data_IF_768432213759
#
_entry.id   IF_768432213759
#
_cell.length_a   1.000
_cell.length_b   1.000
_cell.length_c   1.000
_cell.angle_alpha   90.00
_cell.angle_beta   90.00
_cell.angle_gamma   90.00
#
_symmetry.space_group_name_H-M   'P 1'
#
loop_
_entity.id
_entity.type
_entity.pdbx_description
1 polymer ?
#
# COMPACT_ATOMS: atom_id res chain seq x y z
N UNK A 1 3.78 20.89 -4.61
CA UNK A 1 3.86 20.07 -4.34
C UNK A 1 4.87 19.72 -3.06
N UNK A 2 4.72 19.71 -1.97
CA UNK A 2 5.69 19.64 -1.20
C UNK A 2 6.11 18.37 -0.96
N UNK A 3 7.44 18.10 -1.01
CA UNK A 3 8.73 17.08 -0.99
C UNK A 3 9.40 16.85 0.16
N UNK A 4 8.83 15.52 0.85
CA UNK A 4 8.59 15.19 2.75
C UNK A 4 9.78 14.22 2.46
N UNK A 5 11.10 14.57 2.88
CA UNK A 5 12.31 13.05 2.73
C UNK A 5 12.47 12.82 4.63
N UNK A 6 12.68 11.56 4.47
CA UNK A 6 12.98 10.79 5.32
C UNK A 6 14.02 9.59 5.18
N UNK A 7 14.91 10.51 5.23
CA UNK A 7 16.17 9.77 4.21
C UNK A 7 17.20 8.89 5.37
N UNK A 8 17.07 8.86 6.75
CA UNK A 8 17.57 8.30 7.67
C UNK A 8 16.40 6.68 8.46
N UNK A 9 15.29 7.11 8.01
CA UNK A 9 13.92 6.34 8.43
C UNK A 9 14.23 5.01 8.07
N UNK A 10 14.47 3.86 8.75
CA UNK A 10 14.72 2.73 8.13
C UNK A 10 13.41 1.64 8.77
N UNK A 11 12.58 1.73 9.69
CA UNK A 11 11.57 0.99 10.04
C UNK A 11 10.39 2.08 10.79
N UNK A 12 9.17 1.53 9.93
CA UNK A 12 8.15 1.98 9.99
C UNK A 12 7.25 1.05 10.42
N UNK A 13 6.22 1.87 11.68
CA UNK A 13 5.39 0.15 12.15
C UNK A 13 4.00 1.15 12.86
N UNK A 14 2.95 1.26 12.08
CA UNK A 14 1.82 1.69 12.41
C UNK A 14 1.16 0.35 13.15
N UNK A 15 0.15 0.66 14.16
CA UNK A 15 -0.22 -0.17 15.00
C UNK A 15 -1.63 0.34 15.88
N UNK A 16 -2.31 -0.31 15.37
CA UNK A 16 -3.47 0.06 16.46
C UNK A 16 -4.34 1.25 15.51
N UNK A 17 -4.13 2.22 15.10
CA UNK A 17 -4.61 3.04 14.27
C UNK A 17 -5.85 2.89 13.59
N UNK A 18 -7.40 2.83 14.43
CA UNK A 18 -8.34 2.53 13.82
C UNK A 18 -8.84 3.66 12.78
N UNK A 19 -8.57 4.76 12.82
CA UNK A 19 -8.91 5.83 12.28
C UNK A 19 -7.61 6.17 10.82
N UNK A 20 -6.83 5.74 11.21
CA UNK A 20 -5.69 5.97 10.26
C UNK A 20 -5.78 5.51 8.44
N UNK A 21 -5.81 6.92 7.77
CA UNK A 21 -6.36 6.69 6.02
C UNK A 21 -5.25 7.18 5.97
N UNK A 22 -4.03 8.17 5.71
CA UNK A 22 -3.02 8.65 5.28
C UNK A 22 -2.30 9.23 5.91
N UNK A 23 -0.84 9.45 5.12
CA UNK A 23 0.27 10.52 5.73
C UNK A 23 -0.19 11.12 6.32
N UNK A 24 -0.58 12.05 5.03
CA UNK A 24 -1.17 13.41 3.98
C UNK A 24 -1.96 13.51 3.55
N UNK A 25 -2.57 14.62 3.41
CA UNK A 25 -4.24 15.20 3.28
C UNK A 25 -3.90 16.24 1.80
N UNK A 26 -3.13 16.24 2.10
CA UNK A 26 -2.57 17.26 0.42
C UNK A 26 -1.51 16.79 -0.28
N UNK A 27 -1.40 17.46 -1.19
CA UNK A 27 -0.64 17.23 -2.45
C UNK A 27 0.95 17.20 -2.01
N UNK A 28 1.46 16.05 -1.33
CA UNK A 28 2.83 15.92 -0.64
C UNK A 28 3.56 14.47 -1.06
N UNK A 29 4.72 15.29 -1.64
CA UNK A 29 5.13 13.02 -2.40
C UNK A 29 6.55 13.07 -1.12
N UNK A 30 6.62 11.39 -0.89
CA UNK A 30 7.09 11.17 0.69
C UNK A 30 8.34 10.29 -0.24
N UNK A 31 9.11 10.94 0.47
CA UNK A 31 10.71 10.06 -0.38
C UNK A 31 11.11 8.89 0.92
N UNK A 32 11.31 7.62 1.07
CA UNK A 32 11.62 6.95 1.66
C UNK A 32 12.93 5.93 1.58
N UNK A 33 13.71 6.85 1.04
CA UNK A 33 15.09 6.40 0.48
C UNK A 33 15.81 5.15 1.51
N UNK A 34 15.91 5.03 3.07
CA UNK A 34 16.06 4.31 3.70
C UNK A 34 15.22 3.02 4.24
N UNK A 35 14.26 3.28 4.05
CA UNK A 35 12.97 2.06 4.67
C UNK A 35 12.80 1.24 4.35
N UNK A 36 13.42 -0.27 5.38
CA UNK A 36 13.66 -1.43 5.25
C UNK A 36 12.42 -2.47 6.09
N UNK A 37 12.11 -1.89 6.47
CA UNK A 37 10.54 -2.73 7.43
C UNK A 37 9.66 -1.59 7.37
N UNK A 38 8.51 -2.23 7.05
CA UNK A 38 6.81 -1.72 6.68
C UNK A 38 6.23 -2.49 7.51
N UNK A 39 5.80 -2.55 8.63
CA UNK A 39 4.82 -3.48 9.43
C UNK A 39 3.16 -2.30 9.61
N UNK A 40 2.27 -2.75 9.11
CA UNK A 40 1.01 -2.31 9.44
C UNK A 40 -0.10 -3.42 10.00
N UNK A 41 -0.32 -2.99 11.10
CA UNK A 41 -1.06 -3.74 12.12
C UNK A 41 -2.62 -3.06 12.96
N UNK A 42 -3.77 -3.56 12.08
CA UNK A 42 -4.63 -2.93 12.38
C UNK A 42 -4.77 -1.98 12.79
N UNK A 43 -5.13 -1.53 11.16
CA UNK A 43 -5.38 -0.09 10.54
C UNK A 43 -6.20 -0.41 9.78
N UNK A 44 -7.70 -0.55 9.92
CA UNK A 44 -8.88 -1.14 9.23
C UNK A 44 -9.28 0.28 8.09
N UNK A 45 -8.97 1.62 8.44
CA UNK A 45 -9.82 2.76 7.95
C UNK A 45 -8.33 3.14 6.53
N UNK A 46 -7.47 2.06 6.53
CA UNK A 46 -6.42 1.98 5.37
C UNK A 46 -7.39 1.45 4.14
N UNK A 47 -7.66 2.41 3.26
CA UNK A 47 -8.10 1.81 1.95
C UNK A 47 -6.73 1.85 1.06
N UNK A 48 -6.89 0.67 0.55
CA UNK A 48 -5.99 0.50 -0.69
C UNK A 48 -6.71 1.36 -1.84
N UNK A 49 -5.93 2.52 -3.01
CA UNK A 49 -5.93 2.27 -4.02
C UNK A 49 -6.85 2.51 -4.80
N UNK A 50 -7.91 3.05 -5.39
CA UNK A 50 -9.03 3.55 -6.47
C UNK A 50 -8.43 2.82 -7.24
N UNK A 51 -8.86 1.62 -7.83
CA UNK A 51 -9.17 1.25 -8.92
C UNK A 51 -9.78 2.63 -10.11
N UNK A 52 -8.56 3.03 -10.65
CA UNK A 52 -9.25 3.76 -12.26
C UNK A 52 -10.18 3.62 -12.53
N UNK A 53 -10.82 2.94 -12.53
CA UNK A 53 -12.38 2.47 -13.44
C UNK A 53 -12.58 3.51 -14.16
N UNK A 54 -12.40 3.42 -15.25
CA UNK A 54 -12.24 4.21 -16.74
C UNK A 54 -13.85 4.65 -16.77
N UNK A 55 -14.60 5.44 -16.27
CA UNK A 55 -15.52 6.04 -16.55
C UNK A 55 -15.02 7.65 -17.57
N UNK A 56 -15.02 7.07 -18.61
CA UNK A 56 -14.62 8.02 -19.74
C UNK A 56 -15.82 9.64 -19.38
N UNK A 57 -15.31 10.61 -19.70
CA UNK A 57 -16.31 12.03 -19.42
C UNK A 57 -16.41 12.41 -17.92
N UNK A 58 -16.33 13.44 -17.57
CA UNK A 58 -15.81 14.87 -18.13
C UNK A 58 -15.75 16.06 -16.87
N UNK A 59 -14.75 16.47 -17.39
CA UNK A 59 -14.07 18.48 -16.58
C UNK A 59 -14.01 18.35 -15.52
N UNK A 60 -13.33 19.38 -15.44
CA UNK A 60 -12.15 19.58 -13.93
C UNK A 60 -13.21 20.83 -13.29
N UNK A 61 -13.44 21.05 -12.26
CA UNK A 61 -13.50 22.35 -11.98
C UNK A 61 -12.44 22.32 -10.15
N UNK A 62 -11.58 23.21 -9.70
CA UNK A 62 -11.18 23.24 -8.49
C UNK A 62 -12.04 23.30 -7.06
N UNK A 63 -12.18 23.09 -6.26
CA UNK A 63 -12.47 23.71 -4.93
C UNK A 63 -12.23 23.47 -3.80
N UNK A 64 -11.48 24.36 -2.61
CA UNK A 64 -10.89 23.88 -1.39
C UNK A 64 -12.01 23.89 -0.34
N UNK A 65 -12.02 23.60 0.46
CA UNK A 65 -12.63 23.47 1.73
C UNK A 65 -14.35 23.08 2.14
N UNK A 66 -13.98 22.45 3.33
CA UNK A 66 -14.64 21.85 4.30
C UNK A 66 -16.16 21.17 3.60
N UNK A 67 -16.83 20.33 4.24
CA UNK A 67 -17.42 19.80 4.31
C UNK A 67 -18.52 18.97 2.95
N UNK A 68 -17.42 17.61 2.44
CA UNK A 68 -18.03 16.77 1.42
C UNK A 68 -17.26 15.84 1.40
N UNK A 69 -17.67 14.26 2.54
CA UNK A 69 -16.78 13.04 2.08
C UNK A 69 -16.58 12.12 0.45
N UNK A 70 -16.14 13.22 -0.16
CA UNK A 70 -16.08 12.84 -1.36
C UNK A 70 -14.23 13.54 -1.76
N UNK A 71 -13.97 13.96 -1.41
CA UNK A 71 -12.10 14.48 -1.81
C UNK A 71 -11.29 12.98 -1.62
N UNK A 72 -10.80 12.67 -2.94
CA UNK A 72 -10.08 11.50 -3.28
C UNK A 72 -8.54 11.66 -2.02
N UNK A 73 -8.92 10.95 -1.10
CA UNK A 73 -8.16 10.30 0.02
C UNK A 73 -6.93 9.89 -0.37
N UNK A 74 -5.73 10.58 -0.54
CA UNK A 74 -4.91 10.16 -1.31
C UNK A 74 -4.12 9.21 -0.83
N UNK A 75 -3.57 8.19 -1.60
CA UNK A 75 -3.59 6.93 -1.35
C UNK A 75 -1.84 6.58 -0.57
N UNK A 76 -2.45 5.53 0.68
CA UNK A 76 -0.60 5.66 1.09
C UNK A 76 0.15 5.38 0.46
N UNK A 77 0.26 4.87 -0.83
CA UNK A 77 1.38 4.37 -1.89
C UNK A 77 0.80 5.26 -3.27
N UNK A 78 0.75 6.36 -3.19
CA UNK A 78 0.51 6.82 -4.63
C UNK A 78 1.37 6.48 -5.53
N UNK A 79 1.42 6.70 -7.02
CA UNK A 79 2.44 6.29 -7.95
C UNK A 79 3.60 6.63 -8.05
N UNK A 80 3.92 7.78 -7.38
CA UNK A 80 5.05 8.89 -6.96
C UNK A 80 5.75 8.47 -5.33
N UNK A 81 5.16 7.48 -4.95
CA UNK A 81 5.93 7.16 -3.25
C UNK A 81 6.89 5.96 -3.74
N UNK A 82 8.08 5.94 -3.21
CA UNK A 82 8.91 4.85 -3.45
C UNK A 82 9.56 4.27 -2.38
N UNK A 83 9.59 2.69 -2.11
CA UNK A 83 10.32 2.20 -0.71
C UNK A 83 11.29 1.18 -1.74
N UNK A 84 12.95 2.00 -2.11
CA UNK A 84 14.10 1.35 -3.11
C UNK A 84 15.24 0.27 -2.16
N UNK A 85 14.63 0.67 -1.04
CA UNK A 85 14.76 -0.30 0.30
C UNK A 85 14.19 -1.34 0.75
N UNK A 86 13.45 -1.21 0.43
CA UNK A 86 12.45 -2.20 1.23
C UNK A 86 12.27 -3.45 1.50
N UNK A 87 12.67 -4.25 2.62
CA UNK A 87 13.42 -5.60 2.66
C UNK A 87 12.02 -6.50 3.19
N UNK A 88 11.04 -6.00 4.27
CA UNK A 88 10.31 -6.99 4.84
C UNK A 88 9.60 -5.62 4.88
N UNK A 89 7.77 -6.71 4.40
CA UNK A 89 6.47 -5.97 4.67
C UNK A 89 5.34 -6.51 5.44
N UNK A 90 4.83 -6.43 6.56
CA UNK A 90 3.77 -7.24 7.03
C UNK A 90 2.63 -6.12 7.19
N UNK A 91 1.75 -7.12 7.00
CA UNK A 91 0.02 -6.77 6.60
C UNK A 91 -0.51 -7.22 7.65
N UNK A 92 -1.36 -6.96 8.59
CA UNK A 92 -2.38 -7.27 9.57
C UNK A 92 -3.81 -6.76 10.02
N UNK A 93 -4.57 -7.29 10.00
CA UNK A 93 -5.72 -6.65 9.95
C UNK A 93 -6.13 -5.47 8.97
N UNK A 94 -5.71 -5.67 7.81
CA UNK A 94 -5.62 -4.47 6.49
C UNK A 94 -6.88 -5.00 5.90
N UNK A 95 -7.77 -3.60 5.73
CA UNK A 95 -8.50 -3.88 4.55
C UNK A 95 -8.21 -3.43 2.69
N UNK A 96 -7.37 -4.28 2.92
CA UNK A 96 -6.85 -4.78 0.82
C UNK A 96 -7.63 -5.84 0.19
N UNK A 97 -8.02 -4.98 -0.91
CA UNK A 97 -8.42 -6.06 -1.70
C UNK A 97 -7.36 -6.77 -2.28
N UNK A 98 -5.85 -6.16 -3.20
CA UNK A 98 -5.15 -6.33 -3.37
C UNK A 98 -3.60 -5.48 -3.31
N UNK A 99 -2.44 -6.00 -2.86
CA UNK A 99 -1.14 -5.56 -2.45
C UNK A 99 -0.58 -4.93 -3.15
N UNK A 100 -1.37 -5.56 -4.65
CA UNK A 100 -0.31 -5.34 -6.18
C UNK A 100 0.05 -3.77 -6.43
N UNK A 101 -1.58 -3.18 -5.58
CA UNK A 101 -1.46 -1.82 -6.79
C UNK A 101 -1.11 -0.63 -5.00
N UNK A 102 -0.71 -0.96 -3.93
CA UNK A 102 -0.47 -0.62 -2.96
C UNK A 102 1.46 -0.30 -3.15
N UNK A 103 1.82 -1.81 -3.89
CA UNK A 103 3.52 -1.18 -3.69
C UNK A 103 4.28 -1.16 -5.06
N UNK A 104 4.86 0.41 -5.42
CA UNK A 104 5.32 1.00 -6.23
C UNK A 104 6.36 0.18 -6.62
N UNK A 105 6.51 -0.09 -7.97
CA UNK A 105 6.73 -0.79 -8.83
C UNK A 105 8.57 -1.32 -8.61
N UNK A 106 9.05 -0.22 -8.07
CA UNK A 106 10.63 -0.18 -7.75
C UNK A 106 10.24 -0.89 -6.02
N UNK A 107 9.59 -1.02 -5.22
CA UNK A 107 9.93 -1.88 -3.79
C UNK A 107 9.84 -2.36 -3.93
N UNK A 108 9.37 -3.99 -4.61
CA UNK A 108 9.12 -4.78 -4.61
C UNK A 108 11.06 -5.46 -4.94
N UNK A 109 11.52 -5.33 -5.80
CA UNK A 109 12.83 -6.04 -5.61
C UNK A 109 13.99 -6.23 -4.81
N UNK A 110 13.59 -5.89 -4.02
CA UNK A 110 14.60 -5.91 -3.01
C UNK A 110 13.54 -6.92 -1.88
N UNK A 111 12.65 -6.74 -1.92
CA UNK A 111 11.31 -7.42 -0.72
C UNK A 111 11.85 -8.90 -0.45
N UNK A 112 12.04 -9.44 0.90
CA UNK A 112 12.48 -10.59 0.88
C UNK A 112 11.48 -10.89 1.81
N UNK A 113 10.80 -10.38 2.72
CA UNK A 113 9.82 -10.72 4.29
C UNK A 113 8.79 -10.50 3.38
N UNK A 114 7.39 -11.18 3.11
CA UNK A 114 6.38 -10.76 3.31
C UNK A 114 5.49 -11.74 3.82
N UNK A 115 4.60 -10.84 4.68
CA UNK A 115 3.97 -11.48 5.61
C UNK A 115 2.52 -10.85 5.98
N UNK A 116 1.36 -11.58 5.71
CA UNK A 116 0.01 -11.39 5.66
C UNK A 116 -0.92 -12.14 6.69
N UNK A 117 -1.47 -11.74 7.84
CA UNK A 117 -2.26 -11.94 8.27
C UNK A 117 -3.66 -11.10 8.40
N UNK A 118 -4.48 -11.98 9.06
CA UNK A 118 -6.09 -11.40 9.25
C UNK A 118 -6.75 -10.53 8.29
N UNK A 119 -6.33 -10.76 6.85
CA UNK A 119 -6.54 -9.77 5.90
C UNK A 119 -7.77 -10.39 4.55
N UNK A 120 -8.64 -10.28 5.45
CA UNK A 120 -9.74 -11.02 5.34
C UNK A 120 -11.06 -10.50 3.61
N UNK A 121 -10.40 -9.16 3.41
CA UNK A 121 -11.15 -8.90 1.53
C UNK A 121 -9.99 -9.34 0.98
N UNK A 122 -9.01 -9.98 0.98
CA UNK A 122 -7.72 -10.13 0.00
C UNK A 122 -7.81 -11.45 -0.49
N UNK A 123 -7.77 -11.10 -1.87
CA UNK A 123 -8.69 -11.99 -3.14
C UNK A 123 -6.88 -12.86 -3.37
N UNK A 124 -5.85 -12.45 -3.63
CA UNK A 124 -4.89 -12.99 -4.01
C UNK A 124 -3.50 -12.08 -3.29
N UNK A 125 -2.82 -12.45 -2.58
CA UNK A 125 -1.30 -12.39 -2.56
C UNK A 125 -0.55 -11.41 -3.19
N UNK A 126 -0.22 -12.34 -4.37
CA UNK A 126 1.19 -11.99 -5.38
C UNK A 126 0.63 -12.31 -6.38
N UNK A 127 0.42 -11.60 -7.65
CA UNK A 127 0.25 -11.41 -8.81
C UNK A 127 0.92 -11.44 -9.57
N UNK A 128 0.54 -11.70 -11.15
CA UNK A 128 1.41 -11.87 -12.21
C UNK A 128 2.92 -10.98 -12.21
N UNK A 129 2.10 -9.55 -12.16
CA UNK A 129 3.31 -8.51 -12.43
C UNK A 129 3.87 -7.95 -11.01
N UNK A 130 3.50 -9.13 -10.05
CA UNK A 130 4.63 -8.35 -8.67
C UNK A 130 5.59 -9.75 -8.67
N UNK A 131 4.96 -10.82 -9.30
CA UNK A 131 5.85 -12.56 -9.32
C UNK A 131 7.23 -12.13 -10.18
N UNK A 132 7.42 -11.27 -11.39
CA UNK A 132 8.73 -10.63 -12.17
C UNK A 132 9.25 -9.49 -11.19
N UNK A 133 8.90 -9.10 -10.06
CA UNK A 133 9.78 -8.60 -9.31
C UNK A 133 10.31 -8.92 -8.07
N UNK A 134 9.96 -10.01 -7.28
CA UNK A 134 9.56 -10.17 -5.82
C UNK A 134 10.81 -11.47 -6.17
N UNK A 135 12.02 -11.23 -7.01
CA UNK A 135 13.23 -11.89 -6.79
C UNK A 135 13.50 -12.47 -5.94
N UNK A 136 14.17 -11.50 -5.02
CA UNK A 136 14.37 -11.40 -4.00
C UNK A 136 13.82 -12.23 -2.72
N UNK A 137 12.63 -12.59 -2.52
CA UNK A 137 11.79 -13.18 -2.03
C UNK A 137 12.41 -14.32 -1.61
N UNK A 138 12.55 -14.34 -0.43
CA UNK A 138 12.92 -15.53 0.87
C UNK A 138 12.06 -16.38 1.62
N UNK A 139 10.98 -15.24 2.36
CA UNK A 139 9.75 -16.22 3.11
C UNK A 139 8.43 -15.33 2.90
N UNK A 140 7.68 -15.97 2.58
CA UNK A 140 6.30 -15.51 2.33
C UNK A 140 5.20 -16.79 3.06
N UNK A 141 4.84 -15.35 4.16
CA UNK A 141 3.51 -16.07 5.07
C UNK A 141 2.24 -15.34 5.37
N UNK A 142 1.57 -16.17 5.26
CA UNK A 142 -0.33 -15.83 5.22
C UNK A 142 -0.76 -17.02 6.23
N UNK A 143 -1.83 -15.83 7.00
CA UNK A 143 -2.47 -16.80 7.55
C UNK A 143 -3.72 -16.00 7.99
N UNK A 144 -4.47 -16.57 8.74
CA UNK A 144 -6.25 -16.53 8.75
C UNK A 144 -6.73 -15.15 8.27
N UNK A 145 -6.48 -15.04 6.64
CA UNK A 145 -7.44 -14.74 5.57
C UNK A 145 -8.63 -15.60 5.40
N UNK A 146 -9.72 -15.29 5.71
CA UNK A 146 -10.95 -16.36 5.48
C UNK A 146 -11.75 -15.58 4.34
N UNK A 147 -11.12 -15.02 3.19
CA UNK A 147 -11.58 -14.96 1.74
C UNK A 147 -10.41 -15.39 0.72
N UNK A 148 -9.59 -15.46 1.20
CA UNK A 148 -7.99 -15.57 0.44
C UNK A 148 -8.05 -16.79 -0.79
N UNK A 149 -8.16 -16.71 -2.11
CA UNK A 149 -8.73 -17.44 -2.91
C UNK A 149 -7.36 -18.62 -3.35
N UNK A 150 -6.04 -17.12 -3.32
CA UNK A 150 -5.14 -17.78 -4.46
C UNK A 150 -3.87 -17.25 -3.69
N UNK A 151 -2.59 -17.98 -3.37
CA UNK A 151 -1.90 -17.23 -2.84
C UNK A 151 -1.02 -16.23 -3.99
N UNK A 152 -0.99 -16.74 -4.99
CA UNK A 152 -0.30 -16.48 -6.26
C UNK A 152 -1.22 -16.43 -7.81
N UNK A 153 -1.52 -15.47 -8.27
CA UNK A 153 -2.12 -15.18 -9.39
C UNK A 153 -1.93 -14.98 -10.51
N UNK A 154 -1.17 -15.90 -11.75
CA UNK A 154 -0.34 -16.11 -12.45
C UNK A 154 -1.02 -16.08 -14.35
N UNK A 155 -2.35 -15.51 -13.75
CA UNK A 155 -2.95 -15.11 -15.46
C UNK A 155 -2.51 -14.26 -16.18
#
# INVERSE_FOLDING_TARGET
IDKIEFPSLEILVLEDLPNFMSFCLGNCTFEWASLRVLSINNCPQLKSFPSRSQSTHAESVETLCETDIDAPLQHLFDEKVSFPSLKELTLSSVNLNDICYGLPSLSLCQLRILEVENCDKLLSVVTSNMLQRLHALEDLTVRCCGSLVKVFDLE
#
